data_IF_612156180936
#
_entry.id   IF_612156180936
#
_cell.length_a   1.000
_cell.length_b   1.000
_cell.length_c   1.000
_cell.angle_alpha   90.00
_cell.angle_beta   90.00
_cell.angle_gamma   90.00
#
_symmetry.space_group_name_H-M   'P 1'
#
loop_
_entity.id
_entity.type
_entity.pdbx_description
1 polymer ?
#
# COMPACT_ATOMS: atom_id res chain seq x y z
N UNK A 1 -6.36 20.85 -1.91
CA UNK A 1 -6.31 22.22 -1.39
C UNK A 1 -5.54 23.17 -0.42
N UNK A 2 -4.80 23.76 -0.73
CA UNK A 2 -4.51 24.66 0.29
C UNK A 2 -4.68 26.21 0.12
N UNK A 3 -4.36 25.95 1.85
CA UNK A 3 -5.43 27.34 2.34
C UNK A 3 -4.03 28.17 2.81
N UNK A 4 -3.96 29.23 2.24
CA UNK A 4 -3.15 30.37 3.52
C UNK A 4 -3.98 30.72 4.79
N UNK A 5 -3.23 31.41 5.72
CA UNK A 5 -3.49 31.84 7.05
C UNK A 5 -4.94 32.87 6.82
N UNK A 6 -4.73 33.40 5.35
CA UNK A 6 -5.77 34.85 4.99
C UNK A 6 -7.04 34.26 4.43
N UNK A 7 -6.88 32.63 4.14
CA UNK A 7 -7.74 31.93 3.40
C UNK A 7 -7.77 31.91 2.04
N UNK A 8 -7.01 32.23 1.70
CA UNK A 8 -6.60 32.27 -0.36
C UNK A 8 -6.77 31.31 -0.29
N UNK A 9 -7.43 30.60 -0.98
CA UNK A 9 -7.13 29.17 -1.50
C UNK A 9 -6.48 28.39 -3.18
N UNK A 10 -5.38 27.54 -3.06
CA UNK A 10 -4.68 27.53 -3.92
C UNK A 10 -4.98 25.51 -4.34
N UNK A 11 -5.05 25.89 -5.35
CA UNK A 11 -4.96 24.40 -6.24
C UNK A 11 -3.49 23.20 -6.14
N UNK A 12 -3.69 22.61 -4.94
CA UNK A 12 -2.45 21.89 -4.59
C UNK A 12 -2.30 20.45 -5.36
N UNK A 13 -2.69 19.95 -5.01
CA UNK A 13 -2.75 18.57 -6.37
C UNK A 13 -4.16 18.30 -6.75
N UNK A 14 -4.95 18.26 -7.71
CA UNK A 14 -6.19 18.06 -8.15
C UNK A 14 -5.94 16.46 -8.72
N UNK A 15 -7.40 15.91 -8.04
CA UNK A 15 -8.00 14.79 -9.04
C UNK A 15 -7.97 13.44 -8.07
N UNK A 16 -8.44 14.01 -6.94
CA UNK A 16 -9.12 13.03 -6.05
C UNK A 16 -10.39 12.90 -5.68
N UNK A 17 -10.90 12.00 -5.77
CA UNK A 17 -12.38 11.13 -5.86
C UNK A 17 -13.17 11.35 -4.51
N UNK A 18 -12.86 10.62 -3.64
CA UNK A 18 -12.94 10.48 -2.14
C UNK A 18 -12.32 10.02 -1.57
N UNK A 19 -11.12 10.45 -0.72
CA UNK A 19 -10.46 10.66 -0.38
C UNK A 19 -10.39 10.37 1.07
N UNK A 20 -10.17 9.86 2.20
CA UNK A 20 -10.55 9.66 3.21
C UNK A 20 -9.19 9.95 4.18
N UNK A 21 -8.48 10.77 4.34
CA UNK A 21 -7.48 11.81 4.88
C UNK A 21 -6.19 11.75 5.03
N UNK A 22 -5.35 12.27 5.12
CA UNK A 22 -3.82 12.90 4.78
C UNK A 22 -2.82 12.56 6.31
N UNK A 23 -1.79 11.79 5.88
CA UNK A 23 -0.64 11.84 6.71
C UNK A 23 0.74 12.24 5.71
N UNK A 24 1.82 12.38 6.99
CA UNK A 24 2.35 13.23 6.40
C UNK A 24 3.70 11.76 7.00
N UNK A 25 4.87 11.70 6.30
CA UNK A 25 6.13 11.10 6.16
C UNK A 25 6.88 11.42 7.53
N UNK A 26 7.85 11.21 7.88
CA UNK A 26 8.42 11.72 9.18
C UNK A 26 9.22 12.84 8.62
N UNK A 27 9.82 12.80 7.24
CA UNK A 27 10.63 14.17 6.72
C UNK A 27 9.21 15.23 6.58
N UNK A 28 8.10 15.07 6.41
CA UNK A 28 7.34 15.95 5.87
C UNK A 28 6.43 15.74 4.98
N UNK A 29 6.88 14.84 3.97
CA UNK A 29 6.46 14.53 2.61
C UNK A 29 4.68 14.29 3.10
N UNK A 30 3.97 14.84 1.84
CA UNK A 30 2.41 14.18 2.24
C UNK A 30 2.08 13.33 1.54
N UNK A 31 1.21 12.53 2.30
CA UNK A 31 0.32 11.48 1.42
C UNK A 31 -0.90 11.13 1.53
N UNK A 32 -1.76 10.84 0.85
CA UNK A 32 -3.18 10.33 1.16
C UNK A 32 -3.91 9.65 0.42
N UNK A 33 -4.95 8.77 0.82
CA UNK A 33 -5.59 7.39 0.21
C UNK A 33 -6.84 8.41 -0.54
N UNK A 34 -7.11 7.27 -1.59
CA UNK A 34 -8.17 7.51 -2.39
C UNK A 34 -9.34 5.90 -2.30
N UNK A 35 -10.28 6.44 -2.07
CA UNK A 35 -11.63 5.46 -2.34
C UNK A 35 -11.95 5.19 -3.77
N UNK A 36 -11.85 3.72 -4.12
CA UNK A 36 -12.35 2.54 -5.43
C UNK A 36 -14.11 3.69 -6.28
N UNK A 37 -13.87 3.93 -7.27
CA UNK A 37 -14.93 4.34 -8.27
C UNK A 37 -14.07 4.74 -9.81
N UNK A 38 -15.07 5.57 -9.91
CA UNK A 38 -14.35 6.43 -11.36
C UNK A 38 -13.12 7.01 -11.45
N UNK A 39 -12.42 6.68 -12.03
CA UNK A 39 -10.83 6.95 -11.92
C UNK A 39 -9.77 5.78 -11.26
N UNK A 40 -10.65 5.86 -10.42
CA UNK A 40 -9.59 4.95 -9.19
C UNK A 40 -10.16 3.76 -8.72
N UNK A 41 -9.66 2.86 -9.40
CA UNK A 41 -9.37 1.41 -9.72
C UNK A 41 -10.09 0.27 -8.63
N UNK A 42 -8.69 0.67 -7.12
CA UNK A 42 -9.02 0.27 -5.88
C UNK A 42 -8.60 1.09 -5.07
N UNK A 43 -8.29 1.01 -3.53
CA UNK A 43 -8.02 1.16 -2.45
C UNK A 43 -6.73 1.51 -2.80
N UNK A 44 -5.90 3.21 -2.57
CA UNK A 44 -4.82 2.97 -2.40
C UNK A 44 -3.62 4.31 -1.61
N UNK A 45 -2.92 4.27 -1.61
CA UNK A 45 -1.47 5.09 -1.01
C UNK A 45 -0.95 5.73 -2.10
N UNK A 46 -0.68 7.11 -1.70
CA UNK A 46 -0.21 7.64 -3.17
C UNK A 46 0.61 9.12 -2.51
N UNK A 47 1.93 8.76 -3.18
CA UNK A 47 2.79 10.59 -2.11
C UNK A 47 2.24 11.39 -3.01
N UNK A 48 1.88 12.76 -2.57
CA UNK A 48 1.60 13.97 -3.12
C UNK A 48 2.32 15.02 -2.78
N UNK A 49 3.14 15.69 -4.14
CA UNK A 49 3.37 16.71 -4.32
C UNK A 49 2.37 17.78 -5.11
N UNK A 50 3.23 19.38 -5.09
CA UNK A 50 2.44 20.53 -5.37
C UNK A 50 2.74 20.07 -6.92
N UNK A 51 1.42 20.36 -7.71
CA UNK A 51 1.06 20.08 -8.88
C UNK A 51 0.75 18.71 -9.88
N UNK A 52 0.86 17.87 -8.84
CA UNK A 52 0.52 16.30 -9.23
C UNK A 52 -1.19 16.37 -9.72
N UNK A 53 -1.23 15.62 -10.52
CA UNK A 53 -2.62 15.09 -10.81
C UNK A 53 -3.08 13.81 -10.50
N UNK A 54 -3.55 13.56 -9.28
CA UNK A 54 -3.71 12.40 -8.82
C UNK A 54 -4.73 11.27 -9.32
N UNK A 55 -5.37 11.55 -10.14
CA UNK A 55 -6.06 10.65 -11.69
C UNK A 55 -7.62 11.09 -11.65
N UNK A 56 -8.43 11.61 -10.99
CA UNK A 56 -9.73 11.87 -11.42
C UNK A 56 -9.82 13.08 -12.35
N UNK A 57 -10.30 12.93 -13.64
CA UNK A 57 -10.47 14.42 -14.34
C UNK A 57 -11.38 15.56 -13.65
N UNK A 58 -12.51 15.18 -12.98
CA UNK A 58 -13.28 16.35 -12.71
C UNK A 58 -12.26 17.48 -11.39
N UNK A 59 -11.18 17.21 -10.63
CA UNK A 59 -10.26 17.52 -10.41
C UNK A 59 -9.67 18.84 -10.93
N UNK A 60 -9.19 18.60 -12.05
CA UNK A 60 -8.98 19.71 -12.91
C UNK A 60 -9.51 20.79 -13.89
N UNK A 61 -10.99 20.97 -13.33
CA UNK A 61 -12.04 22.28 -13.69
C UNK A 61 -11.40 23.50 -12.93
N UNK A 62 -11.41 23.37 -11.63
CA UNK A 62 -10.89 24.34 -10.78
C UNK A 62 -8.88 24.59 -11.23
N UNK A 63 -8.26 23.69 -11.82
CA UNK A 63 -7.42 24.21 -11.53
C UNK A 63 -6.76 25.30 -12.73
N UNK A 64 -5.91 26.09 -12.66
CA UNK A 64 -5.84 27.37 -13.51
C UNK A 64 -4.94 27.04 -14.27
N UNK A 65 -3.70 25.52 -14.00
CA UNK A 65 -2.70 25.09 -14.81
C UNK A 65 -3.48 24.83 -16.32
N UNK A 66 -5.02 24.78 -16.52
CA UNK A 66 -5.21 23.51 -17.16
C UNK A 66 -6.58 24.54 -17.83
N UNK A 67 -6.22 24.31 -19.63
CA UNK A 67 -7.40 25.40 -19.76
C UNK A 67 -8.54 24.62 -20.68
N UNK A 68 -9.85 24.31 -20.55
CA UNK A 68 -10.76 23.44 -20.75
C UNK A 68 -10.36 21.94 -20.60
N UNK A 69 -10.22 21.95 -19.24
CA UNK A 69 -10.25 20.40 -19.29
C UNK A 69 -10.77 19.08 -19.32
N UNK A 70 -11.98 19.37 -19.64
CA UNK A 70 -12.90 18.55 -20.11
C UNK A 70 -12.90 18.43 -22.03
N UNK A 71 -12.26 18.94 -22.47
CA UNK A 71 -11.78 18.29 -23.83
C UNK A 71 -10.23 17.26 -23.63
N UNK A 72 -9.91 17.17 -22.72
CA UNK A 72 -8.67 16.66 -22.53
C UNK A 72 -8.44 14.98 -22.95
N UNK A 73 -7.85 14.36 -24.15
CA UNK A 73 -8.03 12.99 -24.47
C UNK A 73 -7.61 12.16 -23.03
N UNK A 74 -8.20 11.05 -23.04
CA UNK A 74 -7.98 9.94 -21.87
C UNK A 74 -6.33 9.47 -22.22
N UNK A 75 -5.77 9.85 -23.43
CA UNK A 75 -4.22 9.27 -23.48
C UNK A 75 -3.80 10.93 -22.59
N UNK A 76 -3.88 12.08 -23.42
CA UNK A 76 -3.39 13.03 -22.50
C UNK A 76 -3.32 13.07 -20.85
N UNK A 77 -4.80 12.73 -20.27
CA UNK A 77 -4.66 12.43 -18.70
C UNK A 77 -4.15 11.66 -18.43
N UNK A 78 -3.82 10.54 -18.87
CA UNK A 78 -2.70 8.96 -18.64
C UNK A 78 -1.68 9.42 -18.46
N UNK A 79 -0.75 10.52 -19.65
CA UNK A 79 0.37 10.44 -19.40
C UNK A 79 0.53 12.08 -18.31
N UNK A 80 -0.73 12.79 -17.33
CA UNK A 80 0.11 13.41 -16.57
C UNK A 80 -0.32 12.86 -15.56
N UNK A 81 -1.03 11.62 -15.13
CA UNK A 81 -2.23 10.97 -14.12
C UNK A 81 -0.09 10.39 -13.40
N UNK A 82 -0.36 10.71 -11.99
CA UNK A 82 0.88 10.32 -10.80
C UNK A 82 0.16 8.70 -10.81
N UNK A 83 0.80 7.91 -10.53
CA UNK A 83 0.82 6.18 -9.73
C UNK A 83 0.59 6.34 -8.59
N UNK A 84 -0.16 5.86 -7.99
CA UNK A 84 -0.28 5.38 -6.90
C UNK A 84 1.10 4.47 -6.30
N UNK A 85 1.71 5.26 -4.91
CA UNK A 85 2.41 4.09 -4.24
C UNK A 85 2.54 2.81 -4.53
N UNK A 86 1.29 2.28 -3.96
CA UNK A 86 0.84 1.55 -3.39
C UNK A 86 -1.11 0.80 -3.73
N UNK A 87 -0.92 0.34 -4.48
CA UNK A 87 -2.31 -0.07 -4.30
C UNK A 87 -2.56 -1.14 -3.50
N UNK A 88 -4.19 -0.91 -2.62
CA UNK A 88 -4.54 -1.92 -2.22
C UNK A 88 -6.20 -3.03 -2.76
N UNK A 89 -5.42 -3.37 -3.77
CA UNK A 89 -6.62 -4.57 -4.59
C UNK A 89 -7.94 -4.43 -3.29
N UNK A 90 -9.53 -4.70 -4.34
CA UNK A 90 -10.43 -4.93 -3.55
C UNK A 90 -10.99 -6.38 -3.10
N UNK A 91 -11.50 -6.17 -1.66
CA UNK A 91 -12.10 -7.72 -0.98
C UNK A 91 -11.29 -8.25 -0.24
N UNK A 92 -9.78 -8.57 -0.77
CA UNK A 92 -8.66 -8.73 -0.28
C UNK A 92 -7.69 -7.82 0.92
N UNK A 93 -7.56 -6.68 0.20
CA UNK A 93 -6.84 -5.62 1.31
C UNK A 93 -8.01 -4.65 1.75
N UNK A 94 -8.82 -4.98 1.84
CA UNK A 94 -10.29 -4.39 1.98
C UNK A 94 -10.83 -3.44 1.33
N UNK A 95 -11.93 -2.52 1.01
CA UNK A 95 -12.52 -1.58 0.40
C UNK A 95 -12.77 -0.41 0.34
N UNK A 96 -12.20 0.38 1.10
CA UNK A 96 -12.68 1.36 1.62
C UNK A 96 -11.11 1.69 2.27
N UNK A 97 -10.40 2.68 2.04
CA UNK A 97 -9.36 2.92 2.68
C UNK A 97 -9.66 4.03 3.50
N UNK A 98 -9.05 4.32 4.66
CA UNK A 98 -9.05 5.63 5.57
C UNK A 98 -7.64 5.88 5.37
N UNK A 99 -6.99 7.14 6.47
CA UNK A 99 -6.09 7.97 6.92
C UNK A 99 -4.87 6.55 6.87
N UNK A 100 -3.87 7.13 5.78
CA UNK A 100 -2.65 6.74 6.01
C UNK A 100 -1.62 7.23 7.29
N UNK A 101 -1.27 6.52 8.08
CA UNK A 101 -0.40 6.68 9.28
C UNK A 101 0.68 6.14 9.34
N UNK A 102 1.50 7.25 9.53
CA UNK A 102 3.55 6.34 9.89
C UNK A 102 3.85 5.52 11.34
N UNK A 103 4.04 4.65 11.07
CA UNK A 103 4.73 4.22 12.41
C UNK A 103 5.95 4.68 13.09
N UNK A 104 5.96 5.23 13.49
CA UNK A 104 7.01 6.78 14.31
C UNK A 104 7.27 6.43 15.36
N UNK A 105 7.56 5.17 16.00
CA UNK A 105 7.41 4.67 17.28
C UNK A 105 8.11 4.57 17.83
N UNK A 106 9.14 4.34 16.74
CA UNK A 106 10.78 3.98 16.90
C UNK A 106 10.69 1.87 17.66
N UNK A 107 9.86 1.51 17.23
CA UNK A 107 9.73 0.23 17.36
C UNK A 107 8.88 -0.21 18.60
N UNK A 108 7.87 0.64 19.61
CA UNK A 108 6.95 0.76 20.47
C UNK A 108 6.13 0.05 19.66
N UNK A 109 5.26 -0.26 18.99
CA UNK A 109 4.43 -0.78 18.03
C UNK A 109 4.71 -2.11 16.94
N UNK A 110 6.30 -2.47 17.99
CA UNK A 110 6.85 -3.58 17.51
C UNK A 110 7.79 -3.56 16.06
N UNK A 111 7.82 -4.45 14.82
CA UNK A 111 8.86 -4.49 14.18
C UNK A 111 8.96 -3.79 13.25
N UNK A 112 7.72 -2.75 12.86
CA UNK A 112 6.83 -1.87 11.42
C UNK A 112 7.51 -0.92 11.79
N UNK A 113 8.46 -0.43 12.25
CA UNK A 113 8.64 1.18 12.68
C UNK A 113 9.29 1.34 11.17
N UNK A 114 8.41 2.51 10.72
CA UNK A 114 8.81 3.25 9.27
C UNK A 114 7.82 2.91 8.69
N UNK A 115 6.89 1.94 8.77
CA UNK A 115 5.60 1.35 7.47
C UNK A 115 4.54 2.34 8.07
N UNK A 116 4.05 2.03 6.76
CA UNK A 116 2.40 2.96 6.89
C UNK A 116 1.55 2.09 7.34
N UNK A 117 0.57 2.52 8.52
CA UNK A 117 -0.82 1.74 8.64
C UNK A 117 -2.17 2.60 7.79
N UNK A 118 -3.01 1.54 6.83
CA UNK A 118 -4.20 1.84 6.44
C UNK A 118 -5.04 1.05 6.90
N UNK A 119 -5.72 2.07 7.20
CA UNK A 119 -7.53 1.29 7.69
C UNK A 119 -8.60 1.02 6.63
N UNK A 120 -9.62 0.58 7.00
CA UNK A 120 -10.40 -0.48 6.00
C UNK A 120 -11.51 0.31 6.50
N UNK A 121 -12.70 1.30 5.82
CA UNK A 121 -14.10 1.55 6.65
C UNK A 121 -14.91 0.56 6.60
N UNK A 122 -14.85 -0.39 5.52
CA UNK A 122 -15.89 -1.03 5.14
C UNK A 122 -15.82 -2.66 6.28
N UNK A 123 -14.29 -3.07 5.90
CA UNK A 123 -14.48 -4.23 6.26
C UNK A 123 -14.03 -4.37 7.87
N UNK A 124 -13.70 -3.63 7.98
CA UNK A 124 -12.97 -3.24 9.61
C UNK A 124 -11.28 -4.04 9.77
N UNK A 125 -10.59 -3.42 8.85
CA UNK A 125 -9.01 -4.16 8.80
C UNK A 125 -7.95 -3.08 9.15
N UNK A 126 -6.59 -3.34 9.44
CA UNK A 126 -5.54 -2.95 9.35
C UNK A 126 -4.80 -3.61 7.74
N UNK A 127 -4.07 -2.37 7.29
CA UNK A 127 -3.27 -3.17 6.05
C UNK A 127 -1.80 -2.44 6.50
N UNK A 128 -0.83 -2.89 6.20
CA UNK A 128 0.57 -2.25 6.26
C UNK A 128 1.25 -1.77 4.69
N UNK A 129 1.74 -0.87 4.92
CA UNK A 129 2.47 -0.34 3.68
C UNK A 129 3.93 -0.20 3.55
N UNK A 130 4.71 -1.04 3.51
CA UNK A 130 5.87 -1.03 3.19
C UNK A 130 6.42 -0.41 1.88
N UNK A 131 6.58 0.97 2.38
CA UNK A 131 7.11 1.93 0.99
C UNK A 131 9.00 1.92 0.94
N UNK A 132 9.29 2.25 -0.19
CA UNK A 132 10.67 2.06 -0.54
C UNK A 132 10.47 3.17 -1.94
N UNK A 133 11.95 3.75 -1.86
CA UNK A 133 12.07 5.20 -3.35
C UNK A 133 13.08 4.19 -4.58
N UNK A 134 12.33 4.22 -5.38
CA UNK A 134 12.98 3.74 -6.52
C UNK A 134 13.11 4.83 -7.43
N UNK A 135 13.97 5.35 -8.57
CA UNK A 135 14.06 6.47 -9.26
C UNK A 135 13.86 7.54 -8.91
N UNK A 136 13.63 8.31 -7.70
CA UNK A 136 12.87 9.39 -7.06
C UNK A 136 11.54 9.23 -6.69
N UNK A 137 11.14 8.02 -6.78
CA UNK A 137 9.31 7.78 -7.07
C UNK A 137 9.15 6.81 -6.10
N UNK A 138 7.99 6.94 -5.03
CA UNK A 138 7.65 6.00 -3.86
C UNK A 138 6.98 4.79 -4.40
N UNK A 139 7.27 3.70 -4.21
CA UNK A 139 6.08 2.20 -4.11
C UNK A 139 6.46 1.63 -3.68
N UNK A 140 5.14 0.09 -3.29
CA UNK A 140 5.98 -0.66 -2.12
C UNK A 140 4.91 -1.54 -2.14
N UNK A 141 5.17 -2.46 -0.82
CA UNK A 141 3.82 -3.53 -0.83
C UNK A 141 3.06 -2.81 0.22
N UNK A 142 1.91 -3.32 -0.39
CA UNK A 142 0.80 -3.58 1.05
C UNK A 142 0.51 -4.87 0.71
N UNK A 143 0.75 -5.13 2.60
CA UNK A 143 0.52 -6.10 3.00
C UNK A 143 -0.56 -6.24 4.23
N UNK A 144 -1.38 -7.74 4.48
CA UNK A 144 -3.18 -7.72 5.44
C UNK A 144 -2.04 -7.26 6.79
N UNK A 145 -2.54 -7.04 7.64
CA UNK A 145 -2.15 -7.10 9.01
C UNK A 145 -3.23 -7.38 10.61
N UNK A 146 -4.42 -6.47 10.78
CA UNK A 146 -5.25 -6.47 11.84
C UNK A 146 -6.85 -6.95 10.77
N UNK A 147 -7.18 -8.05 10.91
CA UNK A 147 -9.02 -8.27 10.50
C UNK A 147 -9.51 -9.14 11.56
N UNK A 148 -10.40 -9.25 11.54
CA UNK A 148 -11.30 -9.87 12.61
C UNK A 148 -11.44 -9.36 13.84
N UNK A 149 -11.00 -8.26 14.19
CA UNK A 149 -10.40 -7.94 15.76
C UNK A 149 -10.86 -6.60 15.61
N UNK A 150 -11.63 -5.97 14.66
CA UNK A 150 -12.31 -4.99 15.49
C UNK A 150 -13.95 -4.74 14.76
N UNK A 151 -14.84 -3.62 15.35
CA UNK A 151 -16.27 -4.32 15.57
C UNK A 151 -16.53 -3.17 14.68
N UNK A 152 -16.05 -2.39 14.03
CA UNK A 152 -16.64 -1.25 12.98
C UNK A 152 -15.53 -0.77 11.79
N UNK A 153 -16.02 0.22 11.30
CA UNK A 153 -14.73 0.91 10.00
C UNK A 153 -13.90 1.59 10.38
N UNK A 154 -12.94 1.19 10.37
CA UNK A 154 -11.43 2.01 10.90
C UNK A 154 -11.23 3.39 10.03
N UNK A 155 -11.73 4.24 10.57
CA UNK A 155 -11.32 5.23 10.20
C UNK A 155 -10.10 6.50 10.23
N UNK A 156 -10.32 6.59 11.85
CA UNK A 156 -8.43 7.26 11.83
C UNK A 156 -7.69 6.59 12.90
N UNK A 157 -6.61 7.16 13.07
CA UNK A 157 -5.71 6.30 13.99
C UNK A 157 -4.41 7.40 14.05
N UNK A 158 -3.86 7.22 15.44
CA UNK A 158 -3.18 8.07 15.56
C UNK A 158 -2.42 7.02 17.03
N UNK A 159 -0.87 7.41 16.96
CA UNK A 159 -0.28 6.69 18.18
C UNK A 159 0.52 7.82 19.26
N UNK A 160 0.04 7.09 20.36
CA UNK A 160 -0.07 7.75 21.38
C UNK A 160 1.42 8.14 22.20
N UNK A 161 2.02 8.42 23.23
CA UNK A 161 3.59 8.61 23.59
C UNK A 161 4.38 7.56 23.81
N UNK A 162 3.36 6.34 24.69
CA UNK A 162 4.16 5.19 24.75
C UNK A 162 4.06 4.32 23.23
N UNK A 163 3.35 4.70 22.34
CA UNK A 163 3.29 3.80 21.26
C UNK A 163 1.98 2.98 21.23
N UNK A 164 1.24 3.20 21.82
CA UNK A 164 -0.40 2.10 21.52
C UNK A 164 -0.89 2.97 20.32
N UNK A 165 -1.52 2.13 19.95
CA UNK A 165 -2.09 2.56 18.38
C UNK A 165 -3.70 3.19 18.60
N UNK A 166 -4.36 3.75 18.67
CA UNK A 166 -5.74 4.25 18.90
C UNK A 166 -6.15 3.88 17.81
N UNK A 167 -7.65 3.64 17.42
CA UNK A 167 -8.24 3.44 16.43
C UNK A 167 -9.65 3.42 16.75
N UNK A 168 -10.41 4.94 15.76
CA UNK A 168 -11.14 5.58 15.88
C UNK A 168 -12.57 4.74 14.78
N UNK A 169 -13.90 4.73 14.69
CA UNK A 169 -14.36 4.17 14.18
C UNK A 169 -15.66 4.61 13.79
N UNK A 170 -15.67 4.85 12.63
CA UNK A 170 -17.31 5.83 11.90
C UNK A 170 -18.61 4.90 12.34
N UNK A 171 -19.52 5.49 13.03
CA UNK A 171 -20.65 5.43 12.70
C UNK A 171 -21.85 5.17 11.68
N UNK A 172 -20.86 5.96 10.53
CA UNK A 172 -21.59 6.18 9.24
C UNK A 172 -20.66 5.08 7.93
N UNK A 173 -21.74 5.18 7.11
CA UNK A 173 -20.83 4.26 5.82
C UNK A 173 -21.24 2.63 6.37
N UNK A 174 -20.58 1.75 5.92
CA UNK A 174 -20.62 0.20 5.70
C UNK A 174 -20.54 -0.81 6.61
N UNK A 175 -19.85 -0.56 7.57
CA UNK A 175 -19.35 -1.14 8.86
C UNK A 175 -19.76 0.18 9.85
N UNK A 176 -20.88 0.58 10.69
CA UNK A 176 -20.88 0.67 11.58
C UNK A 176 -20.53 0.58 12.89
N UNK A 177 -19.68 1.11 13.78
CA UNK A 177 -18.98 1.72 14.93
C UNK A 177 -19.02 2.23 15.36
N UNK A 178 -18.86 2.52 17.06
CA UNK A 178 -18.66 3.50 17.88
C UNK A 178 -17.35 3.61 18.48
N UNK A 179 -17.06 4.92 19.07
CA UNK A 179 -15.63 4.96 20.01
C UNK A 179 -14.38 4.43 20.14
N UNK A 180 -13.44 4.14 20.44
CA UNK A 180 -12.05 4.05 20.49
C UNK A 180 -11.69 2.62 20.73
N UNK A 181 -10.90 1.78 20.21
CA UNK A 181 -10.19 0.92 20.41
C UNK A 181 -8.73 0.74 20.29
N UNK A 182 -8.10 0.29 21.48
CA UNK A 182 -6.50 0.54 21.65
C UNK A 182 -5.96 -0.75 21.02
N UNK A 183 -4.83 -0.80 20.40
CA UNK A 183 -4.31 -1.93 19.97
C UNK A 183 -2.38 -1.45 20.53
N UNK A 184 -2.27 -2.96 21.27
CA UNK A 184 -0.86 -2.43 22.15
C UNK A 184 -0.41 -3.82 21.75
N UNK A 185 1.19 -3.39 21.78
CA UNK A 185 2.08 -4.21 20.88
C UNK A 185 2.03 -5.15 22.48
N UNK A 186 2.40 -7.09 22.56
CA UNK A 186 2.71 -7.49 23.68
C UNK A 186 3.91 -7.92 23.45
N UNK A 187 4.93 -7.28 23.53
CA UNK A 187 6.14 -7.36 23.50
C UNK A 187 6.63 -8.67 22.44
N UNK A 188 5.37 -9.62 22.34
CA UNK A 188 6.26 -10.62 21.33
C UNK A 188 6.57 -10.45 19.66
N UNK A 189 7.82 -10.45 19.05
CA UNK A 189 7.53 -10.50 17.70
C UNK A 189 6.80 -11.37 17.08
N UNK A 190 5.61 -11.59 16.14
CA UNK A 190 5.33 -12.34 15.31
C UNK A 190 5.91 -13.15 13.98
N UNK A 191 5.74 -13.96 13.80
CA UNK A 191 6.39 -14.15 12.37
C UNK A 191 5.31 -13.65 11.01
N UNK A 192 6.33 -12.78 10.46
CA UNK A 192 6.03 -12.17 9.55
C UNK A 192 6.52 -12.00 8.16
N UNK A 193 5.69 -11.68 7.08
CA UNK A 193 6.67 -10.93 5.97
C UNK A 193 6.34 -9.28 6.09
N UNK A 194 7.88 -8.56 6.65
CA UNK A 194 8.06 -7.48 6.93
C UNK A 194 8.00 -6.60 5.54
N UNK A 195 8.41 -7.14 4.67
CA UNK A 195 8.55 -6.15 3.56
C UNK A 195 8.64 -6.69 2.02
N UNK A 196 8.85 -6.07 0.89
CA UNK A 196 8.97 -6.68 -0.34
C UNK A 196 9.88 -5.34 -0.81
N UNK A 197 11.01 -5.74 -1.38
CA UNK A 197 11.86 -4.20 -2.33
C UNK A 197 12.14 -5.11 -3.42
N UNK A 198 12.10 -3.91 -4.47
CA UNK A 198 12.44 -4.39 -5.71
C UNK A 198 14.01 -4.91 -5.65
N UNK A 199 15.01 -5.98 -6.15
CA UNK A 199 15.89 -5.61 -6.84
C UNK A 199 15.95 -5.82 -8.48
N UNK A 200 17.07 -5.76 -8.95
CA UNK A 200 17.89 -5.40 -10.65
C UNK A 200 16.69 -6.51 -11.40
N UNK A 201 17.05 -7.59 -10.52
CA UNK A 201 16.35 -9.13 -10.96
C UNK A 201 15.09 -9.66 -10.26
N UNK A 202 14.41 -9.23 -9.90
CA UNK A 202 13.69 -9.59 -8.89
C UNK A 202 13.00 -9.10 -7.64
N UNK A 203 12.67 -9.67 -6.43
CA UNK A 203 12.26 -8.76 -5.59
C UNK A 203 12.93 -9.44 -4.17
N UNK A 204 13.64 -8.49 -3.25
CA UNK A 204 13.91 -8.85 -1.71
C UNK A 204 12.65 -9.11 -0.67
N UNK A 205 12.28 -10.28 -0.15
CA UNK A 205 11.30 -10.89 0.76
C UNK A 205 12.25 -10.79 2.21
N UNK A 206 12.06 -9.29 3.17
CA UNK A 206 12.35 -9.54 4.32
C UNK A 206 11.32 -10.30 5.78
N UNK A 207 11.65 -11.06 6.19
CA UNK A 207 10.71 -11.25 7.56
C UNK A 207 11.12 -11.03 8.73
N UNK A 208 10.42 -10.88 9.83
CA UNK A 208 10.66 -10.53 11.49
C UNK A 208 11.51 -11.77 12.30
N UNK A 209 11.29 -12.73 11.79
CA UNK A 209 11.90 -14.16 12.10
C UNK A 209 12.47 -15.08 11.48
N UNK A 210 13.82 -15.54 11.44
CA UNK A 210 14.41 -16.05 10.84
C UNK A 210 13.51 -17.57 10.31
N UNK A 211 13.54 -17.53 8.85
CA UNK A 211 12.91 -18.81 8.27
C UNK A 211 13.93 -19.65 8.53
N UNK A 212 13.15 -21.23 8.26
CA UNK A 212 13.21 -22.55 7.75
C UNK A 212 14.20 -22.66 6.41
N UNK A 213 15.03 -23.31 6.39
CA UNK A 213 16.37 -23.30 5.71
C UNK A 213 15.58 -23.84 4.20
N UNK A 214 14.97 -24.96 4.39
CA UNK A 214 14.39 -26.34 3.80
C UNK A 214 13.46 -25.60 3.23
N UNK A 215 11.98 -24.71 3.66
CA UNK A 215 11.16 -24.07 3.37
C UNK A 215 11.26 -22.75 2.82
N UNK A 216 13.07 -21.96 2.66
CA UNK A 216 13.14 -20.87 2.34
C UNK A 216 13.48 -21.20 0.99
N UNK A 217 14.45 -22.21 0.93
CA UNK A 217 15.08 -22.68 -0.28
C UNK A 217 14.53 -23.35 -1.46
N UNK A 218 13.17 -23.58 -0.80
CA UNK A 218 12.15 -24.41 -1.85
C UNK A 218 11.64 -23.53 -2.93
N UNK A 219 12.04 -23.10 -4.18
CA UNK A 219 10.91 -22.03 -4.80
C UNK A 219 9.83 -22.39 -5.30
N UNK A 220 9.04 -23.30 -5.02
CA UNK A 220 7.80 -23.60 -5.44
C UNK A 220 7.09 -23.05 -4.28
N UNK A 221 7.49 -22.80 -2.93
CA UNK A 221 7.11 -22.40 -1.55
C UNK A 221 6.94 -20.84 -2.09
N UNK A 222 6.62 -20.16 -3.19
CA UNK A 222 7.24 -19.03 -3.47
C UNK A 222 5.71 -18.60 -4.97
N UNK A 223 4.41 -18.21 -4.62
CA UNK A 223 3.47 -18.19 -5.75
C UNK A 223 3.43 -16.31 -6.30
N UNK A 224 3.85 -15.99 -7.29
CA UNK A 224 4.27 -14.73 -7.74
C UNK A 224 2.93 -14.85 -8.85
N UNK A 225 2.35 -13.72 -9.20
CA UNK A 225 1.18 -13.45 -10.36
C UNK A 225 1.14 -11.80 -10.48
N UNK A 226 1.42 -11.00 -11.68
CA UNK A 226 1.24 -9.58 -11.56
C UNK A 226 -0.03 -9.40 -12.47
N UNK A 227 -0.69 -8.65 -12.29
CA UNK A 227 -1.59 -7.71 -13.22
C UNK A 227 -2.14 -6.29 -13.26
N UNK A 228 -2.93 -5.98 -14.15
CA UNK A 228 -2.91 -4.40 -14.18
C UNK A 228 -4.40 -3.95 -13.56
N UNK A 229 -5.14 -2.75 -13.38
CA UNK A 229 -5.78 -2.03 -12.81
C UNK A 229 -5.81 -0.80 -13.78
N UNK A 230 -7.19 -0.78 -14.87
CA UNK A 230 -7.74 0.20 -15.94
C UNK A 230 -7.81 1.25 -15.21
N UNK A 231 -7.22 2.04 -15.77
CA UNK A 231 -7.52 4.01 -15.60
C UNK A 231 -9.01 4.23 -16.10
N UNK A 232 -10.24 3.97 -15.91
CA UNK A 232 -11.20 3.93 -17.04
C UNK A 232 -12.38 4.70 -15.97
N UNK A 233 -13.36 5.58 -16.31
CA UNK A 233 -14.54 6.00 -15.87
C UNK A 233 -15.15 5.43 -15.27
N UNK A 234 -15.46 3.97 -15.70
CA UNK A 234 -16.24 2.82 -15.12
C UNK A 234 -16.59 3.26 -13.48
N UNK A 235 -17.18 2.72 -12.59
CA UNK A 235 -17.18 2.20 -11.10
C UNK A 235 -16.05 1.17 -10.64
N UNK A 236 -14.85 1.22 -10.23
CA UNK A 236 -13.99 0.52 -9.90
C UNK A 236 -13.33 -0.02 -11.02
N UNK A 237 -12.50 -1.02 -10.89
CA UNK A 237 -11.87 -2.23 -11.61
C UNK A 237 -11.15 -3.55 -10.26
N UNK A 238 -11.80 -4.68 -11.53
CA UNK A 238 -10.89 -5.55 -11.14
C UNK A 238 -9.82 -5.95 -12.29
N UNK A 239 -8.77 -6.47 -11.08
CA UNK A 239 -7.64 -7.38 -12.14
C UNK A 239 -7.87 -7.73 -13.71
N UNK A 240 -7.16 -7.12 -14.61
CA UNK A 240 -6.77 -7.61 -15.59
C UNK A 240 -5.79 -8.35 -16.07
N UNK A 241 -5.62 -8.78 -17.35
CA UNK A 241 -4.53 -9.43 -17.51
C UNK A 241 -3.48 -9.84 -17.14
N UNK A 242 -3.30 -10.75 -15.67
CA UNK A 242 -3.36 -12.05 -14.46
C UNK A 242 -1.88 -12.87 -15.37
N UNK A 243 -1.11 -12.67 -15.20
CA UNK A 243 -0.02 -13.64 -15.58
C UNK A 243 0.82 -13.97 -14.55
N UNK A 244 1.14 -15.29 -14.46
CA UNK A 244 1.82 -16.09 -13.59
C UNK A 244 3.54 -16.10 -13.94
N UNK A 245 4.28 -15.93 -12.74
CA UNK A 245 5.11 -15.37 -12.75
C UNK A 245 5.97 -16.64 -11.99
N UNK A 246 6.53 -17.15 -12.37
CA UNK A 246 7.75 -18.77 -11.40
C UNK A 246 8.93 -17.79 -11.60
N UNK A 247 9.50 -17.64 -9.88
CA UNK A 247 11.19 -17.18 -9.67
C UNK A 247 11.44 -18.37 -10.20
N UNK A 248 12.97 -17.71 -11.21
CA UNK A 248 14.11 -18.82 -11.64
C UNK A 248 14.69 -19.36 -10.50
N UNK A 249 14.81 -18.78 -9.76
CA UNK A 249 15.84 -18.86 -8.23
C UNK A 249 15.60 -18.24 -6.91
N UNK A 250 16.18 -18.62 -6.27
CA UNK A 250 16.15 -18.10 -4.60
C UNK A 250 17.51 -17.89 -3.83
N UNK A 251 17.59 -16.89 -3.32
CA UNK A 251 18.57 -17.24 -2.32
C UNK A 251 18.39 -16.37 -0.83
N UNK A 252 18.75 -17.63 0.21
CA UNK A 252 17.92 -17.07 1.12
C UNK A 252 19.30 -16.50 1.91
N UNK A 253 19.42 -15.71 2.76
CA UNK A 253 20.04 -14.70 3.49
C UNK A 253 20.93 -15.47 4.40
N UNK A 254 22.26 -15.48 5.32
CA UNK A 254 22.57 -16.04 6.36
C UNK A 254 22.04 -16.13 7.66
N UNK A 255 20.99 -15.21 7.99
CA UNK A 255 20.67 -14.66 8.79
C UNK A 255 19.13 -15.63 9.15
N UNK A 256 19.07 -15.58 7.78
CA UNK A 256 17.35 -16.32 7.28
C UNK A 256 16.20 -15.42 7.24
N UNK A 257 16.49 -14.25 7.67
CA UNK A 257 15.46 -12.98 7.71
C UNK A 257 15.20 -12.38 6.29
N UNK A 258 16.18 -12.98 5.15
CA UNK A 258 15.88 -12.04 4.06
C UNK A 258 16.01 -13.58 3.17
N UNK A 259 15.20 -13.22 1.81
CA UNK A 259 14.99 -13.67 0.62
C UNK A 259 15.25 -12.79 -0.66
N UNK A 260 16.29 -13.34 -1.41
CA UNK A 260 16.24 -12.56 -2.77
C UNK A 260 15.56 -13.88 -3.42
N UNK A 261 14.57 -13.10 -4.12
CA UNK A 261 13.88 -14.13 -5.19
C UNK A 261 14.43 -13.43 -6.86
N UNK A 262 14.65 -14.17 -7.65
CA UNK A 262 15.37 -14.06 -8.71
C UNK A 262 14.03 -14.61 -10.19
N UNK A 263 14.04 -13.44 -10.79
CA UNK A 263 12.47 -13.23 -11.59
C UNK A 263 13.79 -13.76 -13.01
N UNK A 264 12.45 -13.92 -14.32
CA UNK A 264 13.55 -14.71 -15.50
C UNK A 264 13.36 -12.31 -16.09
N UNK A 265 14.10 -12.63 -17.21
CA UNK A 265 14.81 -11.50 -17.94
C UNK A 265 13.08 -11.16 -18.77
N UNK A 266 12.63 -9.83 -18.41
CA UNK A 266 11.17 -9.42 -18.61
C UNK A 266 10.25 -10.00 -18.07
N UNK A 267 10.02 -10.70 -16.74
CA UNK A 267 8.95 -10.94 -15.74
C UNK A 267 8.71 -9.28 -14.24
N UNK A 268 9.65 -8.67 -14.46
CA UNK A 268 9.60 -7.10 -13.94
C UNK A 268 9.39 -6.11 -14.94
N UNK A 269 7.73 -6.24 -14.65
CA UNK A 269 6.92 -5.41 -15.89
C UNK A 269 6.31 -4.33 -15.06
N UNK A 270 6.66 -2.92 -15.73
CA UNK A 270 6.80 -1.58 -14.65
C UNK A 270 4.78 -1.61 -15.45
N UNK A 271 4.46 -0.61 -14.30
CA UNK A 271 3.10 -0.11 -14.02
C UNK A 271 2.08 -1.25 -13.85
N UNK A 272 2.54 -2.45 -13.33
CA UNK A 272 1.52 -3.91 -12.89
C UNK A 272 1.61 -3.73 -11.14
N UNK A 273 0.86 -4.98 -10.90
CA UNK A 273 1.13 -4.86 -8.98
C UNK A 273 0.69 -6.58 -9.52
N UNK A 274 2.25 -6.90 -8.31
CA UNK A 274 2.34 -8.08 -8.35
C UNK A 274 1.51 -8.40 -6.49
N UNK A 275 1.17 -10.19 -7.30
CA UNK A 275 0.75 -10.57 -5.68
C UNK A 275 1.60 -11.75 -5.79
N UNK A 276 1.97 -11.46 -4.57
CA UNK A 276 3.16 -12.47 -3.60
C UNK A 276 2.90 -13.33 -2.83
N UNK A 277 2.41 -14.25 -2.70
CA UNK A 277 2.22 -14.96 -2.23
C UNK A 277 3.58 -16.10 -1.29
N UNK A 278 3.86 -16.66 -0.13
CA UNK A 278 4.40 -17.44 0.47
C UNK A 278 3.66 -18.78 1.87
N UNK A 279 2.98 -19.03 1.48
CA UNK A 279 1.84 -19.64 2.33
C UNK A 279 3.07 -20.73 2.78
N UNK A 280 4.07 -21.73 2.01
CA UNK A 280 4.82 -22.54 2.06
C UNK A 280 5.80 -22.41 2.90
N UNK A 281 6.71 -21.06 3.15
CA UNK A 281 7.15 -20.88 4.38
C UNK A 281 7.26 -21.10 5.51
N UNK A 282 8.01 -21.50 6.53
CA UNK A 282 8.20 -21.69 8.30
C UNK A 282 9.33 -21.09 8.72
N UNK A 283 8.84 -20.29 10.09
CA UNK A 283 10.10 -20.04 10.70
C UNK A 283 11.21 -21.24 11.22
N UNK A 284 12.50 -21.17 11.41
CA UNK A 284 12.97 -22.12 12.15
C UNK A 284 12.09 -23.02 13.22
N UNK A 285 11.76 -22.41 13.66
CA UNK A 285 10.83 -22.85 14.97
C UNK A 285 9.41 -23.91 14.42
N UNK A 286 9.28 -23.84 13.23
CA UNK A 286 8.36 -24.48 12.42
C UNK A 286 7.01 -23.61 12.23
N UNK A 287 6.99 -22.70 12.70
CA UNK A 287 5.49 -21.75 13.10
C UNK A 287 5.60 -21.17 11.25
N UNK A 288 4.40 -20.91 11.25
CA UNK A 288 3.67 -20.19 10.00
C UNK A 288 4.02 -18.71 9.76
N UNK A 289 3.75 -18.07 8.79
CA UNK A 289 3.34 -16.56 8.84
C UNK A 289 2.15 -16.54 9.02
N UNK A 290 1.83 -14.98 9.79
CA UNK A 290 0.52 -14.39 10.16
C UNK A 290 -0.30 -14.05 8.64
N UNK A 291 0.88 -13.65 8.40
CA UNK A 291 0.17 -12.73 6.60
C UNK A 291 1.02 -12.91 5.43
N UNK A 292 1.46 -14.59 5.00
CA UNK A 292 1.70 -14.71 3.86
C UNK A 292 1.44 -14.08 2.68
N UNK A 293 1.06 -12.64 2.30
CA UNK A 293 0.43 -12.12 1.24
C UNK A 293 1.15 -10.98 0.79
N UNK A 294 1.28 -10.37 -0.12
CA UNK A 294 2.04 -8.59 -0.51
C UNK A 294 1.21 -8.40 -2.06
N UNK A 295 0.75 -7.34 -2.07
CA UNK A 295 0.26 -6.62 -3.33
C UNK A 295 2.00 -5.34 -3.36
N UNK A 296 2.67 -5.79 -4.15
CA UNK A 296 3.98 -4.82 -4.49
C UNK A 296 3.05 -4.39 -5.79
N UNK A 297 3.00 -3.11 -5.68
CA UNK A 297 2.79 -2.02 -7.05
C UNK A 297 4.47 -1.76 -7.39
N UNK A 298 3.94 -1.86 -8.82
CA UNK A 298 5.80 -1.82 -9.41
C UNK A 298 5.43 -0.41 -10.59
N UNK A 299 6.24 0.59 -10.19
CA UNK A 299 6.01 1.88 -11.01
C UNK A 299 7.37 1.98 -11.72
N UNK A 300 8.42 1.85 -11.20
CA UNK A 300 9.79 2.07 -11.30
C UNK A 300 10.62 0.42 -11.37
N UNK A 301 11.65 0.87 -12.23
CA UNK A 301 12.73 -0.05 -12.69
C UNK A 301 13.91 0.48 -11.80
N UNK A 302 14.92 -0.10 -11.02
CA UNK A 302 16.21 0.29 -10.59
C UNK A 302 16.99 0.55 -12.10
N UNK A 303 17.88 1.13 -12.15
CA UNK A 303 18.53 1.93 -13.24
C UNK A 303 20.29 0.86 -13.35
#
# INVERSE_FOLDING_TARGET
LKFSPDGKMTPFAPGLRAPNGIGLSPEGEIFTTDNQGSYIACGWVMHVRKGDFLGHPSGLIDDPRYDQPWEMTREKLLKLRKRPAAFLPHGVMGNSTSQPLWDTTGGKFGPFAGQVLVGDVQNGRLSRIALEKVDGEYQGAAIPFIYDKFGGGVNRLVFDKEGVLWVGFTGRGWAAGEGLKKVTWTGVVPPELLAVNLQKDGFRLSFTKPLSEETAANVDNYSLSHFQLAWQAAYGTSPSNRTTVKPVGVKVSEDRLSVDLILAEGDLNPETVFEIRVDGLRTESGAKLEHPLAFYTLNRLHK
#
